data_IF_355219248341
#
_entry.id   IF_355219248341
#
_cell.length_a   1.000
_cell.length_b   1.000
_cell.length_c   1.000
_cell.angle_alpha   90.00
_cell.angle_beta   90.00
_cell.angle_gamma   90.00
#
_symmetry.space_group_name_H-M   'P 1'
#
loop_
_entity.id
_entity.type
_entity.pdbx_description
1 polymer ?
#
# COMPACT_ATOMS: atom_id res chain seq x y z
N UNK A 1 -41.97 -19.43 -3.82
CA UNK A 1 -41.06 -19.74 -3.01
C UNK A 1 -39.76 -20.08 -3.37
N UNK A 2 -39.33 -18.80 -3.89
CA UNK A 2 -37.90 -19.08 -4.22
C UNK A 2 -36.87 -18.72 -3.26
N UNK A 3 -36.00 -19.91 -2.38
CA UNK A 3 -35.21 -19.62 -1.54
C UNK A 3 -34.22 -19.17 -2.12
N UNK A 4 -34.38 -17.42 -2.31
CA UNK A 4 -33.80 -17.03 -2.65
C UNK A 4 -32.27 -16.41 -2.40
N UNK A 5 -31.11 -17.13 -3.07
CA UNK A 5 -29.88 -17.62 -1.97
C UNK A 5 -29.14 -15.89 -1.79
N UNK A 6 -29.57 -15.54 -0.43
CA UNK A 6 -28.92 -14.37 -0.19
C UNK A 6 -27.35 -14.22 0.14
N UNK A 7 -26.63 -15.11 0.06
CA UNK A 7 -25.01 -15.08 0.21
C UNK A 7 -24.49 -14.83 -1.25
N UNK A 8 -25.19 -15.18 -2.49
CA UNK A 8 -24.39 -14.48 -3.64
C UNK A 8 -25.04 -12.86 -4.09
N UNK A 9 -26.16 -12.48 -3.12
CA UNK A 9 -26.44 -11.27 -3.16
C UNK A 9 -25.31 -10.30 -2.80
N UNK A 10 -25.70 -10.41 -1.42
CA UNK A 10 -24.03 -9.81 -0.72
C UNK A 10 -22.94 -10.16 -1.06
N UNK A 11 -21.96 -11.33 -1.63
CA UNK A 11 -20.86 -11.14 -2.29
C UNK A 11 -21.21 -10.02 -3.67
N UNK A 12 -22.16 -9.93 -4.56
CA UNK A 12 -22.07 -9.65 -5.40
C UNK A 12 -22.31 -7.56 -5.22
N UNK A 13 -23.29 -7.35 -3.92
CA UNK A 13 -23.21 -5.98 -3.59
C UNK A 13 -22.06 -5.96 -2.68
N UNK A 14 -21.01 -6.41 -1.99
CA UNK A 14 -19.81 -6.45 -1.69
C UNK A 14 -18.61 -6.06 -3.05
N UNK A 15 -18.37 -6.74 -4.15
CA UNK A 15 -17.84 -6.59 -4.80
C UNK A 15 -17.66 -5.77 -5.92
N UNK A 16 -19.03 -5.12 -5.96
CA UNK A 16 -19.63 -3.73 -6.19
C UNK A 16 -18.73 -2.75 -5.67
N UNK A 17 -18.99 -2.70 -4.40
CA UNK A 17 -18.59 -1.74 -3.40
C UNK A 17 -17.03 -1.73 -4.16
N UNK A 18 -16.03 -2.73 -4.16
CA UNK A 18 -15.00 -3.05 -4.29
C UNK A 18 -14.35 -2.38 -5.73
N UNK A 19 -15.16 -2.34 -6.64
CA UNK A 19 -15.26 -2.06 -7.78
C UNK A 19 -15.28 -0.41 -8.00
N UNK A 20 -16.60 -0.11 -7.39
CA UNK A 20 -16.81 1.55 -6.91
C UNK A 20 -15.19 2.34 -6.20
N UNK A 21 -14.85 1.82 -5.02
CA UNK A 21 -14.06 1.95 -4.51
C UNK A 21 -12.30 2.55 -4.98
N UNK A 22 -12.52 1.34 -5.66
CA UNK A 22 -11.06 1.18 -6.60
C UNK A 22 -10.95 2.26 -8.00
N UNK A 23 -12.64 2.46 -8.16
CA UNK A 23 -12.52 3.61 -9.08
C UNK A 23 -12.87 4.93 -8.40
N UNK A 24 -12.53 4.78 -7.46
CA UNK A 24 -12.63 5.91 -6.54
C UNK A 24 -13.61 6.32 -6.44
N UNK A 25 -14.83 5.78 -6.42
CA UNK A 25 -16.58 6.71 -6.08
C UNK A 25 -16.66 6.00 -4.91
N UNK A 26 -16.40 6.49 -3.81
CA UNK A 26 -16.80 6.39 -2.54
C UNK A 26 -18.22 6.53 -1.95
N UNK A 27 -18.66 7.25 -2.95
CA UNK A 27 -20.66 7.46 -2.66
C UNK A 27 -21.07 5.99 -2.97
N UNK A 28 -20.79 5.60 -4.64
CA UNK A 28 -21.23 4.28 -4.84
C UNK A 28 -20.55 3.32 -3.74
N UNK A 29 -19.33 3.72 -4.11
CA UNK A 29 -19.41 2.19 -2.62
C UNK A 29 -19.98 2.08 -1.24
N UNK A 30 -20.09 2.96 -0.96
CA UNK A 30 -20.66 3.10 0.34
C UNK A 30 -22.61 2.51 -0.11
N UNK A 31 -22.95 3.00 -0.66
CA UNK A 31 -24.12 2.57 -1.25
C UNK A 31 -24.25 1.05 -1.41
N UNK A 32 -23.48 1.19 -2.22
CA UNK A 32 -23.66 -0.89 -2.59
C UNK A 32 -22.81 -2.03 -1.20
N UNK A 33 -22.41 -1.40 -0.14
CA UNK A 33 -21.78 -1.78 1.12
C UNK A 33 -22.91 -1.67 1.46
N UNK A 34 -23.79 -0.61 1.90
CA UNK A 34 -24.69 -0.64 2.92
C UNK A 34 -25.74 -1.10 2.29
N UNK A 35 -26.29 -1.50 0.91
CA UNK A 35 -26.95 -2.74 0.48
C UNK A 35 -26.83 -4.06 1.28
N UNK A 36 -25.57 -4.40 1.18
CA UNK A 36 -24.95 -5.67 1.20
C UNK A 36 -25.35 -5.60 2.98
N UNK A 37 -24.96 -4.74 3.64
CA UNK A 37 -25.00 -5.04 5.44
C UNK A 37 -27.02 -4.88 5.40
N UNK A 38 -27.74 -3.99 4.69
CA UNK A 38 -29.17 -4.77 4.93
C UNK A 38 -28.97 -6.02 4.93
N UNK A 39 -28.76 -6.95 3.93
CA UNK A 39 -29.22 -8.03 3.52
C UNK A 39 -28.44 -9.07 4.37
N UNK A 40 -27.31 -8.70 5.40
CA UNK A 40 -25.95 -9.44 5.76
C UNK A 40 -27.03 -9.50 7.40
N UNK A 41 -27.40 -8.28 7.57
CA UNK A 41 -27.97 -7.99 9.23
C UNK A 41 -29.23 -8.78 9.76
N UNK A 42 -30.01 -9.27 9.00
CA UNK A 42 -31.03 -10.45 10.16
C UNK A 42 -29.95 -11.63 10.09
N UNK A 43 -29.53 -12.01 9.57
CA UNK A 43 -28.67 -13.68 9.54
C UNK A 43 -27.29 -13.29 10.50
N UNK A 44 -27.00 -12.03 10.52
CA UNK A 44 -25.69 -11.62 11.14
C UNK A 44 -24.52 -12.46 10.70
N UNK A 45 -24.35 -12.20 9.31
CA UNK A 45 -23.45 -12.86 8.01
C UNK A 45 -22.25 -11.53 7.87
N UNK A 46 -21.48 -11.84 9.07
CA UNK A 46 -20.32 -10.77 9.32
C UNK A 46 -19.50 -11.25 8.17
N UNK A 47 -18.64 -12.56 7.96
CA UNK A 47 -18.19 -12.81 7.44
C UNK A 47 -17.37 -12.39 5.95
N UNK A 48 -18.11 -12.34 5.17
CA UNK A 48 -18.22 -11.84 3.89
C UNK A 48 -17.53 -11.02 3.77
N UNK A 49 -18.21 -9.63 4.48
CA UNK A 49 -17.45 -8.15 4.84
C UNK A 49 -15.91 -8.23 5.48
N UNK A 50 -15.98 -9.35 6.25
CA UNK A 50 -14.62 -9.43 7.28
C UNK A 50 -13.27 -9.83 6.12
N UNK A 51 -13.76 -10.33 4.94
CA UNK A 51 -12.92 -10.90 4.11
C UNK A 51 -12.38 -10.01 3.02
N UNK A 52 -13.16 -9.22 2.79
CA UNK A 52 -13.36 -8.32 1.70
C UNK A 52 -12.85 -6.47 2.30
N UNK A 53 -12.89 -6.31 3.55
CA UNK A 53 -12.94 -4.66 4.32
C UNK A 53 -11.34 -4.38 3.83
N UNK A 54 -10.35 -5.43 3.25
CA UNK A 54 -8.96 -4.68 3.01
C UNK A 54 -9.56 -3.75 1.68
N UNK A 55 -10.16 -4.31 0.81
CA UNK A 55 -10.53 -3.55 -0.28
C UNK A 55 -11.33 -2.49 0.19
N UNK A 56 -12.28 -2.10 1.20
CA UNK A 56 -13.21 -1.36 1.16
C UNK A 56 -12.83 -0.35 2.21
N UNK A 57 -11.44 0.22 2.40
CA UNK A 57 -11.13 1.18 4.04
C UNK A 57 -12.15 2.38 3.86
N UNK A 58 -12.04 3.15 2.66
CA UNK A 58 -13.12 4.09 2.81
C UNK A 58 -14.60 4.42 2.89
N UNK A 59 -15.09 3.18 2.22
CA UNK A 59 -16.91 2.88 2.30
C UNK A 59 -16.76 2.27 4.13
N UNK A 60 -15.88 1.84 4.45
CA UNK A 60 -16.12 0.99 5.89
C UNK A 60 -16.25 2.43 6.72
N UNK A 61 -14.94 3.30 6.49
CA UNK A 61 -15.13 4.35 7.43
C UNK A 61 -16.65 5.02 7.17
N UNK A 62 -16.92 4.85 5.58
CA UNK A 62 -18.37 6.29 5.51
C UNK A 62 -19.43 5.76 6.28
N UNK A 63 -19.55 4.22 6.55
CA UNK A 63 -20.65 3.47 6.80
C UNK A 63 -20.12 3.77 8.84
N UNK A 64 -19.12 3.31 9.03
CA UNK A 64 -18.86 3.98 10.70
C UNK A 64 -19.99 4.58 11.19
N UNK A 65 -19.68 6.11 10.13
CA UNK A 65 -20.61 7.34 10.56
C UNK A 65 -21.76 6.83 10.45
N UNK A 66 -22.64 5.83 9.91
CA UNK A 66 -24.15 5.68 9.67
C UNK A 66 -24.41 5.06 10.75
N UNK A 67 -25.50 5.55 12.09
CA UNK A 67 -25.83 5.12 13.02
C UNK A 67 -26.36 3.64 12.89
N UNK A 68 -27.19 3.12 11.91
CA UNK A 68 -27.80 2.32 11.59
C UNK A 68 -26.90 0.94 11.34
N UNK A 69 -25.89 1.17 10.49
CA UNK A 69 -24.66 0.04 9.89
C UNK A 69 -23.46 0.23 10.57
N UNK A 70 -23.16 1.66 11.88
CA UNK A 70 -21.74 1.45 12.79
C UNK A 70 -22.03 0.04 13.75
N UNK A 71 -22.34 -0.56 13.98
CA UNK A 71 -22.57 -1.82 15.15
C UNK A 71 -22.69 -2.61 14.36
N UNK A 72 -22.81 -2.87 12.91
CA UNK A 72 -22.01 -4.04 12.14
C UNK A 72 -20.89 -3.66 11.83
N UNK A 73 -20.54 -2.86 11.45
CA UNK A 73 -19.29 -2.35 10.99
C UNK A 73 -18.39 -2.56 12.14
N UNK A 74 -18.80 -2.54 13.30
CA UNK A 74 -17.59 -2.63 14.49
C UNK A 74 -17.26 -3.94 14.44
N UNK A 75 -18.19 -4.55 14.60
CA UNK A 75 -18.22 -6.28 14.61
C UNK A 75 -17.12 -7.01 12.99
N UNK A 76 -17.76 -6.03 12.34
CA UNK A 76 -16.87 -7.18 10.54
C UNK A 76 -15.38 -6.35 11.19
N UNK A 77 -15.06 -4.90 11.52
CA UNK A 77 -13.67 -4.84 12.20
C UNK A 77 -12.91 -5.55 13.01
N UNK A 78 -13.49 -6.04 13.99
CA UNK A 78 -13.10 -7.36 15.25
C UNK A 78 -12.86 -8.57 14.25
N UNK A 79 -13.20 -9.06 13.27
CA UNK A 79 -13.08 -10.01 12.88
C UNK A 79 -12.22 -9.80 11.59
N UNK A 80 -11.90 -8.67 11.13
CA UNK A 80 -11.26 -8.72 9.52
C UNK A 80 -9.88 -8.87 9.74
N UNK A 81 -8.93 -9.26 9.05
CA UNK A 81 -7.01 -9.18 8.96
C UNK A 81 -7.01 -7.65 7.79
N UNK A 82 -7.57 -6.91 7.83
CA UNK A 82 -7.00 -5.73 6.96
C UNK A 82 -6.44 -4.82 7.99
N UNK A 83 -6.31 -4.80 8.95
CA UNK A 83 -5.26 -4.17 9.58
C UNK A 83 -4.24 -4.98 10.46
N UNK A 84 -4.06 -6.02 10.62
CA UNK A 84 -3.14 -6.74 11.21
C UNK A 84 -2.18 -7.13 9.62
N UNK A 85 -3.44 -7.50 8.35
CA UNK A 85 -2.11 -7.52 7.39
C UNK A 85 -1.35 -6.61 6.61
N UNK A 86 -2.18 -5.43 7.22
CA UNK A 86 -1.89 -4.10 6.41
C UNK A 86 -0.16 -3.67 7.66
N UNK A 87 -0.47 -3.85 8.79
CA UNK A 87 0.62 -3.78 9.95
C UNK A 87 1.99 -4.77 9.36
N UNK A 88 1.50 -5.89 9.21
CA UNK A 88 2.72 -6.96 8.96
C UNK A 88 3.15 -6.60 7.34
N UNK A 89 2.95 -6.08 5.97
CA UNK A 89 2.76 -5.29 5.12
C UNK A 89 4.01 -4.51 5.06
N UNK A 90 3.14 -2.97 6.31
CA UNK A 90 4.04 -2.15 6.49
C UNK A 90 5.45 -2.64 7.03
N UNK A 91 5.48 -3.56 8.08
CA UNK A 91 7.14 -4.22 9.07
C UNK A 91 7.47 -5.04 7.93
N UNK A 92 7.10 -5.70 6.81
CA UNK A 92 7.51 -6.68 6.05
C UNK A 92 8.37 -6.02 4.62
N UNK A 93 7.66 -4.38 4.33
CA UNK A 93 8.07 -4.15 3.46
C UNK A 93 9.30 -3.28 4.05
N UNK A 94 10.52 -3.93 3.66
CA UNK A 94 12.03 -3.34 3.66
C UNK A 94 11.68 -1.84 2.99
N UNK A 95 12.50 -1.06 3.51
CA UNK A 95 12.72 0.38 2.87
C UNK A 95 13.62 -0.17 1.80
N UNK A 96 12.87 -0.35 0.41
CA UNK A 96 13.42 -0.43 -0.71
C UNK A 96 13.99 0.74 -0.99
N UNK A 97 15.24 1.33 -1.12
CA UNK A 97 15.19 2.53 -1.63
C UNK A 97 14.77 2.71 -3.36
N UNK A 98 14.18 3.17 -3.82
CA UNK A 98 13.65 3.16 -5.63
C UNK A 98 15.04 3.15 -5.99
N UNK A 99 16.25 2.24 -5.82
CA UNK A 99 17.53 2.58 -6.37
C UNK A 99 17.63 0.87 -7.04
N UNK A 100 17.42 0.39 -8.28
CA UNK A 100 18.55 -0.97 -8.53
C UNK A 100 19.93 -1.00 -7.71
N UNK A 101 19.87 -2.32 -7.82
CA UNK A 101 20.94 -2.96 -6.68
C UNK A 101 22.22 -1.96 -7.52
N UNK A 102 22.54 -2.11 -8.28
CA UNK A 102 23.84 -1.45 -8.79
C UNK A 102 23.66 0.05 -8.57
N UNK A 103 22.21 1.19 -8.27
CA UNK A 103 22.45 1.88 -7.75
C UNK A 103 22.82 1.97 -6.42
N UNK A 104 21.96 1.15 -5.36
CA UNK A 104 22.43 1.40 -4.37
C UNK A 104 24.02 1.32 -4.13
N UNK A 105 24.69 0.14 -4.70
CA UNK A 105 26.12 0.13 -4.73
C UNK A 105 26.87 1.19 -4.91
N UNK A 106 26.52 1.94 -5.88
CA UNK A 106 26.72 3.29 -6.18
C UNK A 106 26.70 4.19 -4.69
N UNK A 107 25.39 4.26 -4.65
CA UNK A 107 25.16 5.38 -3.35
C UNK A 107 25.97 4.78 -2.25
N UNK A 108 25.92 3.54 -1.97
CA UNK A 108 26.80 2.92 -0.74
C UNK A 108 28.46 3.64 -0.98
N UNK A 109 28.97 3.47 -2.08
CA UNK A 109 30.23 3.52 -1.54
C UNK A 109 30.13 5.48 -1.93
N UNK A 110 29.44 6.29 -2.48
CA UNK A 110 29.26 7.34 -2.12
C UNK A 110 28.88 8.35 -0.44
N UNK A 111 28.42 7.42 -0.14
CA UNK A 111 28.09 7.78 1.24
C UNK A 111 29.20 7.55 2.06
N UNK A 112 30.05 6.31 1.95
CA UNK A 112 31.66 6.33 2.19
C UNK A 112 32.75 7.06 1.96
N UNK A 113 32.22 8.50 0.91
CA UNK A 113 33.16 9.34 0.62
C UNK A 113 33.94 9.04 -0.85
N UNK A 114 33.59 7.93 -1.53
CA UNK A 114 34.56 7.68 -2.34
C UNK A 114 34.72 8.29 -3.80
N UNK A 115 35.25 8.84 -4.54
CA UNK A 115 35.93 9.69 -5.52
C UNK A 115 35.08 8.82 -6.37
N UNK A 116 33.80 10.19 -8.00
CA UNK A 116 33.88 8.87 -9.02
C UNK A 116 34.67 8.12 -9.36
N UNK A 117 35.80 8.38 -9.61
CA UNK A 117 37.11 7.94 -10.10
C UNK A 117 37.43 6.74 -9.75
N UNK A 118 37.64 6.54 -8.22
CA UNK A 118 37.63 5.54 -7.14
C UNK A 118 36.54 4.51 -7.29
N UNK A 119 35.08 4.89 -7.48
CA UNK A 119 34.00 3.86 -7.41
C UNK A 119 34.12 3.14 -9.36
N UNK A 120 34.57 4.02 -10.23
CA UNK A 120 34.98 3.68 -11.52
C UNK A 120 35.61 2.76 -11.16
N UNK A 121 36.96 2.76 -10.76
CA UNK A 121 37.75 1.66 -10.35
C UNK A 121 37.33 0.28 -9.76
N UNK A 122 36.91 0.62 -8.53
CA UNK A 122 36.31 -0.57 -8.13
C UNK A 122 35.31 -1.16 -9.08
N UNK A 123 34.15 -0.36 -9.65
CA UNK A 123 33.48 -1.44 -10.39
C UNK A 123 33.99 -1.47 -11.83
N UNK A 124 34.94 -1.16 -12.05
CA UNK A 124 35.71 -1.56 -13.77
C UNK A 124 34.77 -0.87 -14.82
N UNK A 125 34.17 0.35 -14.71
CA UNK A 125 33.19 1.30 -15.65
C UNK A 125 34.02 2.44 -15.58
N UNK A 126 33.76 2.83 -16.71
CA UNK A 126 34.26 4.38 -17.40
C UNK A 126 33.58 5.26 -16.14
N UNK A 127 34.14 6.69 -15.96
CA UNK A 127 33.77 7.62 -14.74
C UNK A 127 32.15 8.22 -15.43
N UNK A 128 32.51 8.41 -16.58
CA UNK A 128 31.52 9.47 -17.25
C UNK A 128 29.84 8.11 -16.74
N UNK A 129 30.43 6.90 -17.04
CA UNK A 129 29.22 6.14 -16.67
C UNK A 129 28.70 6.34 -14.86
N UNK A 130 29.60 6.54 -13.83
CA UNK A 130 29.24 6.71 -12.55
C UNK A 130 28.39 8.09 -12.67
N UNK A 131 28.99 9.05 -13.03
CA UNK A 131 28.10 10.26 -13.28
C UNK A 131 26.51 10.33 -14.25
N UNK A 132 26.29 9.37 -14.56
CA UNK A 132 25.36 9.38 -15.46
C UNK A 132 24.45 8.26 -14.32
N UNK A 133 24.58 7.53 -13.45
CA UNK A 133 24.09 6.61 -12.48
C UNK A 133 23.81 7.54 -11.64
N UNK A 134 24.50 8.05 -10.96
CA UNK A 134 24.30 9.43 -9.98
C UNK A 134 23.10 10.30 -10.49
N UNK A 135 23.37 10.95 -11.64
CA UNK A 135 22.44 11.72 -12.45
C UNK A 135 20.56 10.96 -12.00
N UNK A 136 20.98 9.36 -12.41
CA UNK A 136 19.55 8.70 -12.39
C UNK A 136 19.34 8.61 -10.35
N UNK A 137 20.19 8.39 -9.80
CA UNK A 137 20.06 8.43 -7.94
C UNK A 137 19.39 9.69 -8.22
N UNK A 138 19.86 10.74 -7.83
CA UNK A 138 19.36 11.87 -7.69
C UNK A 138 18.15 12.34 -8.29
N UNK A 139 17.74 11.91 -9.45
CA UNK A 139 16.13 11.38 -10.09
C UNK A 139 15.28 11.31 -9.21
N UNK A 140 15.34 9.53 -8.74
CA UNK A 140 15.04 8.59 -8.03
C UNK A 140 14.81 9.54 -6.79
N UNK A 141 15.75 9.66 -6.11
CA UNK A 141 15.70 10.15 -4.52
C UNK A 141 15.01 11.53 -4.59
N UNK A 142 15.18 12.25 -5.51
CA UNK A 142 14.31 13.80 -5.22
C UNK A 142 15.60 14.92 -4.28
N UNK A 143 16.71 13.95 -4.88
CA UNK A 143 17.75 15.05 -4.40
C UNK A 143 18.55 16.15 -5.37
N UNK A 144 19.48 16.42 -5.03
CA UNK A 144 20.27 17.87 -6.00
C UNK A 144 21.57 17.71 -6.28
N UNK A 145 22.41 16.87 -4.73
CA UNK A 145 23.27 16.93 -4.96
C UNK A 145 24.29 15.40 -4.01
N UNK A 146 25.65 15.66 -3.97
CA UNK A 146 26.41 14.64 -3.29
C UNK A 146 26.12 14.38 -2.08
N UNK A 147 26.16 15.29 -1.27
CA UNK A 147 25.84 15.46 -0.11
C UNK A 147 24.77 15.17 0.59
N UNK A 148 23.61 15.91 0.26
CA UNK A 148 22.43 15.49 0.25
C UNK A 148 22.20 13.62 0.09
N UNK A 149 23.05 12.98 -1.01
CA UNK A 149 23.20 11.87 -0.70
C UNK A 149 23.79 10.74 0.02
N UNK A 150 24.84 11.48 0.76
CA UNK A 150 25.19 10.85 1.96
C UNK A 150 24.76 11.41 2.97
N UNK A 151 23.86 12.60 3.16
CA UNK A 151 23.01 12.32 4.30
C UNK A 151 21.85 11.33 4.51
N UNK A 152 21.33 11.19 2.96
CA UNK A 152 20.05 10.15 2.85
C UNK A 152 20.50 8.83 3.23
N UNK A 153 21.84 8.38 2.88
CA UNK A 153 22.39 7.04 3.10
C UNK A 153 22.84 6.72 4.40
N UNK A 154 22.75 7.99 5.43
CA UNK A 154 23.17 7.72 6.98
C UNK A 154 21.72 7.52 7.62
N UNK A 155 20.51 8.20 7.34
CA UNK A 155 19.56 7.70 8.09
C UNK A 155 18.58 6.53 7.55
N UNK A 156 18.99 5.98 6.00
CA UNK A 156 18.50 5.11 5.25
C UNK A 156 19.51 3.74 5.40
N UNK A 157 19.63 3.17 5.94
CA UNK A 157 21.20 2.35 6.61
C UNK A 157 20.48 0.98 5.25
N UNK A 158 21.42 0.42 4.30
CA UNK A 158 21.24 -0.19 4.08
C UNK A 158 20.94 -2.30 4.64
N UNK A 159 20.04 -2.77 4.68
CA UNK A 159 19.96 -3.95 5.55
C UNK A 159 20.93 -5.05 4.64
#
# INVERSE_FOLDING_TARGET
MASQYILPAIYESILLACVYEHAGNIDGAATALKQAVALAQPDHLVMPFAEHAEYLPQAMEQLRSDAAAAPFIEQVQGLSLAEPLAALRTALAKPSLPLSKREQEVAAMVATGLTNKAIAGQLNIAEVTVKKTLSQIYKKLGITNRAALSHYMSHHPMS
#
